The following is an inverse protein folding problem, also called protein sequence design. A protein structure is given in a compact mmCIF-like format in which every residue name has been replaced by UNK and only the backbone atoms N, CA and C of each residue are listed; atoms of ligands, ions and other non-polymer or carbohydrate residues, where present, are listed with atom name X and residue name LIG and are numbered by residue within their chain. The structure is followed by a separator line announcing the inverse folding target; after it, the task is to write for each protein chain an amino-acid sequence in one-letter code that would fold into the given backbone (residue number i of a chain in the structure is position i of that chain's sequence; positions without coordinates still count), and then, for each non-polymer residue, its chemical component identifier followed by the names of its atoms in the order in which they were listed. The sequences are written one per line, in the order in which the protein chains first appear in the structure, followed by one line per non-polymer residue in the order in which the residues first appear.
data_IF_950934655611
#
_entry.id   IF_950934655611
#
_cell.length_a   1.000
_cell.length_b   1.000
_cell.length_c   1.000
_cell.angle_alpha   90.00
_cell.angle_beta   90.00
_cell.angle_gamma   90.00
#
_symmetry.space_group_name_H-M   'P 1'
#
loop_
_entity.id
_entity.type
_entity.pdbx_description
1 polymer ?
#
# COMPACT_ATOMS: atom_id res chain seq x y z
N UNK A 1 -3.36 8.26 15.23
CA UNK A 1 -3.28 7.38 14.31
C UNK A 1 -4.51 6.38 14.41
N UNK A 2 -4.84 6.38 13.21
CA UNK A 2 -6.65 6.02 12.74
C UNK A 2 -6.10 5.30 11.53
N UNK A 3 -7.31 4.35 11.78
CA UNK A 3 -7.72 3.16 10.27
C UNK A 3 -8.45 4.61 9.18
N UNK A 4 -7.82 4.32 8.01
CA UNK A 4 -8.71 5.15 7.15
C UNK A 4 -9.12 4.58 5.86
N UNK A 5 -8.23 3.57 5.36
CA UNK A 5 -8.80 2.12 4.60
C UNK A 5 -8.38 0.63 5.08
N UNK A 6 -9.41 -0.03 4.79
CA UNK A 6 -9.22 -1.80 4.98
C UNK A 6 -10.01 -2.41 4.32
N UNK A 7 -8.75 -3.11 3.29
CA UNK A 7 -9.41 -4.15 2.38
C UNK A 7 -8.42 -5.26 3.44
N UNK A 8 -10.00 -6.32 2.90
CA UNK A 8 -9.31 -8.41 3.61
C UNK A 8 -9.98 -8.88 2.29
N UNK A 9 -8.97 -10.10 2.01
CA UNK A 9 -9.32 -11.03 0.95
C UNK A 9 -9.68 -12.64 2.22
N UNK A 10 -10.93 -12.82 1.78
CA UNK A 10 -11.46 -14.13 2.53
C UNK A 10 -11.84 -15.29 2.13
N UNK A 11 -10.84 -16.25 2.48
CA UNK A 11 -10.93 -17.58 1.38
C UNK A 11 -12.26 -18.61 2.15
N UNK A 12 -12.57 -19.60 1.65
CA UNK A 12 -13.21 -20.78 1.96
C UNK A 12 -14.45 -20.33 2.86
N UNK A 13 -15.40 -19.13 2.22
CA UNK A 13 -16.16 -18.66 2.65
C UNK A 13 -17.61 -18.42 1.99
N UNK A 14 -18.38 -18.60 1.82
CA UNK A 14 -19.72 -18.48 1.21
C UNK A 14 -19.70 -16.67 1.07
N UNK A 15 -20.19 -16.34 -0.28
CA UNK A 15 -19.76 -14.97 -0.65
C UNK A 15 -21.00 -14.37 0.06
N UNK A 16 -22.53 -14.86 0.22
CA UNK A 16 -23.61 -14.14 0.66
C UNK A 16 -23.51 -13.93 2.43
N UNK A 17 -22.92 -15.46 3.14
CA UNK A 17 -22.90 -15.19 4.53
C UNK A 17 -21.45 -14.08 4.86
N UNK A 18 -20.90 -13.63 3.82
CA UNK A 18 -19.44 -12.59 3.98
C UNK A 18 -20.39 -11.76 4.00
N UNK A 19 -21.17 -11.38 3.58
CA UNK A 19 -22.06 -10.03 3.55
C UNK A 19 -23.16 -9.86 3.97
N UNK A 20 -23.98 -11.03 4.83
CA UNK A 20 -24.94 -10.82 5.32
C UNK A 20 -23.88 -10.66 6.97
N UNK A 21 -23.44 -11.14 7.70
CA UNK A 21 -22.15 -11.34 8.48
C UNK A 21 -21.45 -9.50 9.03
N UNK A 22 -21.61 -8.93 7.83
CA UNK A 22 -20.47 -7.99 7.83
C UNK A 22 -21.95 -7.05 7.86
N UNK A 23 -22.84 -6.67 7.42
CA UNK A 23 -24.04 -5.71 7.41
C UNK A 23 -24.72 -5.84 9.02
N UNK A 24 -24.83 -7.48 9.13
CA UNK A 24 -25.16 -7.48 10.50
C UNK A 24 -24.31 -6.67 11.59
N UNK A 25 -22.88 -6.99 11.81
CA UNK A 25 -22.08 -6.55 12.72
C UNK A 25 -21.72 -5.01 12.37
N UNK A 26 -22.00 -4.30 11.54
CA UNK A 26 -22.37 -2.80 11.34
C UNK A 26 -23.49 -1.79 11.33
N UNK A 27 -24.39 -3.09 11.41
CA UNK A 27 -26.00 -2.20 11.35
C UNK A 27 -26.38 -2.10 10.02
N UNK A 28 -25.92 -2.41 9.13
CA UNK A 28 -25.97 -2.33 7.74
C UNK A 28 -27.09 -2.99 6.70
N UNK A 29 -27.25 -1.95 5.55
CA UNK A 29 -28.03 -2.55 4.76
C UNK A 29 -26.98 -3.16 3.36
N UNK A 30 -27.70 -4.40 2.50
CA UNK A 30 -27.26 -5.09 1.63
C UNK A 30 -27.70 -4.64 0.23
N UNK A 31 -27.02 -3.54 -0.09
CA UNK A 31 -27.58 -3.24 -1.75
C UNK A 31 -26.36 -3.64 -2.66
N UNK A 32 -26.54 -3.55 -4.02
CA UNK A 32 -26.38 -3.68 -5.21
C UNK A 32 -25.07 -2.72 -5.72
N UNK A 33 -23.82 -3.78 -5.85
CA UNK A 33 -22.64 -2.73 -5.51
C UNK A 33 -21.94 -2.23 -7.09
N UNK A 34 -21.48 -1.43 -7.16
CA UNK A 34 -20.86 -1.09 -8.41
C UNK A 34 -20.01 -2.10 -9.14
N UNK A 35 -20.52 -2.39 -11.05
CA UNK A 35 -20.04 -4.00 -11.08
C UNK A 35 -18.23 -3.44 -11.70
N UNK A 36 -17.69 -4.32 -11.23
CA UNK A 36 -15.77 -4.28 -11.16
C UNK A 36 -15.64 -5.64 -12.41
N UNK A 37 -14.62 -5.30 -13.15
CA UNK A 37 -14.14 -6.63 -14.13
C UNK A 37 -13.83 -7.86 -13.90
N UNK A 38 -13.23 -7.66 -12.66
CA UNK A 38 -12.19 -8.64 -12.25
C UNK A 38 -13.16 -9.87 -11.01
N UNK A 39 -14.67 -9.05 -10.82
CA UNK A 39 -15.52 -9.64 -9.72
C UNK A 39 -16.98 -9.84 -10.25
N UNK A 40 -16.97 -11.09 -10.48
CA UNK A 40 -18.55 -11.71 -10.73
C UNK A 40 -19.72 -11.59 -9.78
N UNK A 41 -19.85 -10.94 -8.75
CA UNK A 41 -21.09 -10.41 -8.32
C UNK A 41 -20.29 -9.12 -7.37
N UNK A 42 -20.81 -8.21 -6.98
CA UNK A 42 -20.57 -6.94 -5.83
C UNK A 42 -21.94 -6.81 -5.41
N UNK A 43 -21.44 -5.97 -3.86
CA UNK A 43 -22.57 -5.91 -3.39
C UNK A 43 -21.85 -4.53 -2.58
N UNK A 44 -22.41 -3.42 -2.01
CA UNK A 44 -22.00 -2.62 -1.29
C UNK A 44 -23.16 -3.05 0.19
N UNK A 45 -22.79 -2.35 1.93
CA UNK A 45 -22.97 -2.35 3.09
C UNK A 45 -23.62 -1.21 3.07
N UNK A 46 -24.56 -0.32 3.51
CA UNK A 46 -24.59 0.83 3.84
C UNK A 46 -25.12 1.17 4.55
N UNK A 47 -24.34 1.93 5.51
CA UNK A 47 -24.72 2.95 6.81
C UNK A 47 -25.21 4.00 6.40
N UNK A 48 -26.13 4.60 7.07
CA UNK A 48 -26.65 5.79 7.12
C UNK A 48 -26.60 6.62 6.02
N UNK A 49 -27.16 5.62 5.16
CA UNK A 49 -26.98 6.46 3.47
C UNK A 49 -25.45 6.24 3.38
N UNK A 50 -24.72 6.35 3.61
CA UNK A 50 -23.21 5.83 3.41
C UNK A 50 -22.66 4.58 2.67
N UNK A 51 -21.63 4.48 1.96
CA UNK A 51 -21.35 2.51 1.81
C UNK A 51 -20.15 2.74 2.69
N UNK A 52 -20.26 1.85 3.91
CA UNK A 52 -19.37 1.58 4.41
C UNK A 52 -18.64 0.17 4.11
N UNK A 53 -18.84 -0.08 3.49
CA UNK A 53 -18.07 -1.39 2.86
C UNK A 53 -18.78 -1.65 1.54
N UNK A 54 -17.92 -2.04 0.33
CA UNK A 54 -17.62 -2.81 -0.74
C UNK A 54 -17.46 -4.20 -1.04
N UNK A 55 -18.01 -4.95 -1.34
CA UNK A 55 -17.49 -6.60 -1.50
C UNK A 55 -17.76 -7.14 -2.56
N UNK A 56 -16.60 -7.39 -3.24
CA UNK A 56 -16.69 -8.39 -4.49
C UNK A 56 -16.07 -9.84 -4.44
N UNK A 57 -16.76 -10.77 -5.38
CA UNK A 57 -16.63 -11.93 -5.41
C UNK A 57 -15.47 -12.37 -6.66
N UNK A 58 -14.19 -12.88 -5.98
CA UNK A 58 -13.28 -12.83 -7.11
C UNK A 58 -13.76 -14.20 -7.94
N UNK A 59 -13.65 -13.60 -9.51
CA UNK A 59 -13.85 -14.71 -10.72
C UNK A 59 -13.23 -15.58 -10.15
N UNK A 60 -11.94 -15.31 -10.47
CA UNK A 60 -10.67 -16.73 -10.37
C UNK A 60 -10.19 -17.54 -9.49
N UNK A 61 -10.59 -16.70 -8.03
CA UNK A 61 -10.39 -17.89 -6.63
C UNK A 61 -11.05 -18.02 -5.96
N UNK A 62 -12.36 -17.52 -6.72
CA UNK A 62 -13.53 -17.72 -5.38
C UNK A 62 -13.52 -17.12 -4.13
N UNK A 63 -12.67 -16.12 -4.07
CA UNK A 63 -12.34 -15.60 -2.27
C UNK A 63 -13.20 -14.06 -2.74
N UNK A 64 -13.77 -13.58 -1.11
CA UNK A 64 -14.59 -12.19 -1.32
C UNK A 64 -13.50 -11.45 -0.61
N UNK A 65 -13.52 -10.81 -1.80
CA UNK A 65 -13.10 -9.01 -1.60
C UNK A 65 -13.60 -8.26 -0.82
N UNK A 66 -13.15 -7.56 0.41
CA UNK A 66 -14.05 -6.51 1.73
C UNK A 66 -13.02 -5.22 1.14
N UNK A 67 -13.55 -3.90 1.22
CA UNK A 67 -12.82 -2.84 1.37
C UNK A 67 -13.87 -1.84 2.31
N UNK A 68 -13.68 -1.11 2.77
CA UNK A 68 -13.87 0.08 3.70
C UNK A 68 -12.82 1.34 3.41
N UNK A 69 -12.99 2.57 3.55
CA UNK A 69 -12.91 3.66 3.60
C UNK A 69 -13.56 4.82 4.28
N UNK A 70 -12.60 5.63 4.86
CA UNK A 70 -12.85 6.68 5.95
C UNK A 70 -13.60 6.62 7.17
N UNK A 71 -14.17 6.77 7.79
CA UNK A 71 -14.67 6.56 9.03
C UNK A 71 -15.41 5.62 9.48
N UNK A 72 -15.80 4.80 8.34
CA UNK A 72 -16.31 3.30 9.02
C UNK A 72 -15.26 2.45 8.81
N UNK A 73 -14.18 2.37 8.46
CA UNK A 73 -12.68 1.38 8.34
C UNK A 73 -12.55 0.87 9.64
N UNK A 74 -12.94 1.72 10.81
CA UNK A 74 -12.31 1.31 12.06
C UNK A 74 -13.20 -0.24 12.35
N UNK A 75 -14.90 -0.04 12.18
CA UNK A 75 -16.04 -0.94 12.65
C UNK A 75 -15.40 -1.80 11.88
N UNK A 76 -15.42 -1.88 10.37
CA UNK A 76 -15.28 -2.44 9.24
C UNK A 76 -14.13 -3.72 9.58
N UNK A 77 -12.82 -3.15 9.78
CA UNK A 77 -11.73 -3.69 10.13
C UNK A 77 -11.88 -4.81 11.62
N UNK A 78 -12.71 -4.38 12.76
CA UNK A 78 -13.06 -4.56 14.13
C UNK A 78 -14.36 -5.94 13.66
N UNK A 79 -14.78 -5.74 12.84
CA UNK A 79 -16.27 -7.12 12.84
C UNK A 79 -14.94 -8.03 11.67
N UNK A 80 -14.50 -7.81 10.66
CA UNK A 80 -13.73 -9.18 10.32
C UNK A 80 -12.51 -9.15 10.51
N UNK A 81 -11.92 -9.15 11.61
CA UNK A 81 -11.26 -9.45 12.64
C UNK A 81 -11.91 -10.43 13.50
N UNK A 82 -12.85 -10.35 13.89
CA UNK A 82 -13.57 -11.26 15.08
C UNK A 82 -14.17 -12.51 13.99
N UNK A 83 -15.22 -12.35 13.08
CA UNK A 83 -15.97 -12.98 12.31
C UNK A 83 -14.68 -14.07 11.18
N UNK A 84 -13.94 -13.40 10.65
CA UNK A 84 -12.96 -13.59 9.52
C UNK A 84 -11.41 -13.85 10.37
N UNK A 85 -11.26 -14.19 11.03
CA UNK A 85 -9.91 -14.25 11.99
C UNK A 85 -8.80 -14.43 11.07
N UNK A 86 -8.83 -15.04 9.71
CA UNK A 86 -7.94 -15.94 9.37
C UNK A 86 -7.74 -15.17 7.67
N UNK A 87 -8.44 -14.23 7.71
CA UNK A 87 -8.42 -12.97 6.41
C UNK A 87 -7.31 -12.45 6.17
N UNK A 88 -6.55 -12.24 4.74
CA UNK A 88 -5.60 -11.21 4.66
C UNK A 88 -5.71 -10.27 4.16
N UNK A 89 -4.56 -9.25 4.72
CA UNK A 89 -5.20 -7.72 4.00
C UNK A 89 -4.03 -7.25 2.83
N UNK A 90 -4.34 -7.39 1.61
CA UNK A 90 -3.64 -6.64 0.60
C UNK A 90 -3.51 -5.42 0.52
N UNK A 91 -4.46 -4.21 1.23
CA UNK A 91 -3.99 -2.93 2.19
C UNK A 91 -4.73 -2.47 3.14
N UNK A 92 -3.54 -1.25 4.20
CA UNK A 92 -4.69 -1.06 4.40
C UNK A 92 -3.80 0.62 4.79
N UNK A 93 -4.68 1.85 4.56
CA UNK A 93 -4.44 3.09 4.95
C UNK A 93 -4.52 3.50 6.73
N UNK A 94 -3.57 4.11 6.85
CA UNK A 94 -3.65 5.07 8.49
C UNK A 94 -3.17 6.23 8.35
N UNK A 95 -3.90 7.20 9.06
CA UNK A 95 -3.59 8.16 9.17
C UNK A 95 -3.90 9.24 10.30
N UNK A 96 -2.98 10.23 10.72
CA UNK A 96 -2.91 11.24 11.28
C UNK A 96 -3.98 12.83 10.99
N UNK A 97 -4.12 13.20 11.98
CA UNK A 97 -4.83 14.84 11.44
C UNK A 97 -4.77 15.90 12.62
N UNK A 98 -4.22 16.82 12.09
CA UNK A 98 -3.59 18.01 12.37
C UNK A 98 -4.23 18.95 12.05
N UNK A 99 -4.93 19.73 12.63
CA UNK A 99 -5.40 21.44 12.63
C UNK A 99 -5.00 22.47 13.20
N UNK A 100 -3.82 22.71 12.88
CA UNK A 100 -3.33 23.62 13.28
C UNK A 100 -2.72 24.92 12.03
N UNK A 101 -2.20 25.93 12.07
CA UNK A 101 -1.77 26.95 11.60
C UNK A 101 -0.26 26.71 11.05
N UNK A 102 0.24 26.25 10.05
CA UNK A 102 1.23 25.87 9.17
C UNK A 102 1.41 24.31 9.15
N UNK A 103 0.33 23.66 10.10
CA UNK A 103 0.66 22.22 10.07
C UNK A 103 0.93 21.43 8.73
N UNK A 104 0.77 21.38 7.64
CA UNK A 104 0.99 21.16 6.54
C UNK A 104 2.70 21.25 5.94
N UNK A 105 3.28 22.24 6.26
CA UNK A 105 4.78 22.66 6.18
C UNK A 105 5.57 22.37 6.92
N UNK A 106 5.00 22.35 8.72
CA UNK A 106 5.45 21.89 9.42
C UNK A 106 5.73 20.18 9.66
N UNK A 107 4.76 19.37 9.01
CA UNK A 107 4.63 18.02 9.02
C UNK A 107 5.60 17.44 7.75
N UNK A 108 5.69 18.31 6.84
CA UNK A 108 6.06 18.41 5.30
C UNK A 108 7.88 18.27 6.14
N UNK A 109 8.73 19.17 6.80
CA UNK A 109 10.04 19.27 7.23
C UNK A 109 10.16 17.82 8.27
N UNK A 110 9.17 17.25 8.82
CA UNK A 110 9.51 16.26 9.42
C UNK A 110 9.41 14.81 8.88
N UNK A 111 9.01 15.03 7.99
CA UNK A 111 9.07 13.62 7.11
C UNK A 111 10.41 13.62 5.97
N UNK A 112 10.37 14.84 5.58
CA UNK A 112 11.24 15.00 4.98
C UNK A 112 12.54 14.81 5.50
N UNK A 113 13.13 15.09 6.84
CA UNK A 113 13.93 15.03 7.48
C UNK A 113 14.13 13.11 7.94
N UNK A 114 12.97 12.70 8.23
CA UNK A 114 12.81 11.18 8.82
C UNK A 114 13.02 10.12 7.43
N UNK A 115 12.43 10.75 6.24
CA UNK A 115 12.54 9.08 5.28
C UNK A 115 13.33 8.77 4.79
N UNK A 116 14.84 9.12 5.25
CA UNK A 116 16.00 8.68 4.84
C UNK A 116 16.19 9.18 3.06
N UNK A 117 17.46 9.27 2.77
CA UNK A 117 17.73 9.68 1.87
C UNK A 117 17.51 9.33 0.13
N UNK A 118 17.36 7.92 0.34
CA UNK A 118 17.29 7.50 -0.82
C UNK A 118 15.63 7.00 -1.55
N UNK A 119 14.85 7.47 -0.04
CA UNK A 119 13.02 7.62 -0.57
C UNK A 119 12.81 8.48 -1.24
N UNK A 120 11.87 8.78 -2.39
CA UNK A 120 11.90 9.74 -3.10
C UNK A 120 10.91 10.60 -2.62
N UNK A 121 10.41 11.78 -2.87
CA UNK A 121 9.59 12.32 -2.48
C UNK A 121 9.17 13.65 -3.52
N UNK A 122 7.44 13.97 -3.47
CA UNK A 122 7.60 15.35 -4.18
C UNK A 122 5.75 15.77 -4.84
N UNK A 123 5.69 16.72 -4.92
CA UNK A 123 4.40 16.88 -5.14
C UNK A 123 3.61 16.19 -6.27
N UNK A 124 2.50 15.86 -5.58
CA UNK A 124 1.44 15.18 -6.62
C UNK A 124 0.72 15.92 -7.02
N UNK A 125 0.08 16.88 -6.99
CA UNK A 125 -0.39 18.25 -6.54
C UNK A 125 -0.13 19.15 -6.53
N UNK A 126 0.27 20.41 -7.01
CA UNK A 126 0.65 21.70 -6.31
C UNK A 126 -0.78 22.41 -7.13
N UNK A 127 -1.84 23.29 -6.35
CA UNK A 127 -2.89 23.87 -6.50
C UNK A 127 -2.45 24.73 -7.73
N UNK A 128 -3.00 25.57 -9.12
CA UNK A 128 -2.66 26.15 -9.80
C UNK A 128 -3.73 27.80 -8.72
N UNK A 129 -4.43 27.64 -8.36
CA UNK A 129 -5.07 28.44 -7.09
C UNK A 129 -4.32 28.14 -5.56
N UNK A 130 -4.14 28.88 -4.68
CA UNK A 130 -3.78 29.07 -3.13
C UNK A 130 -5.12 28.13 -2.70
N UNK A 131 -6.27 28.10 -3.06
CA UNK A 131 -7.37 27.14 -2.65
C UNK A 131 -7.43 25.86 -2.65
N UNK A 132 -6.64 25.92 -3.87
CA UNK A 132 -6.55 24.06 -3.56
C UNK A 132 -5.55 23.42 -3.43
N UNK A 133 -5.68 22.59 -1.88
CA UNK A 133 -5.14 22.26 -1.31
C UNK A 133 -3.81 21.00 -1.68
N UNK A 134 -2.69 21.88 -1.43
CA UNK A 134 -1.41 20.97 -1.85
C UNK A 134 -1.27 19.51 -1.14
N UNK A 135 -0.59 18.42 -2.26
CA UNK A 135 -0.67 17.08 -1.78
C UNK A 135 0.98 17.12 -1.94
N UNK A 136 2.01 16.26 -1.45
CA UNK A 136 2.78 16.09 -1.53
C UNK A 136 2.88 14.18 -0.90
N UNK A 137 3.72 13.62 -1.85
CA UNK A 137 3.82 12.03 -1.60
C UNK A 137 5.39 11.71 -1.37
N UNK A 138 5.33 10.67 -0.86
CA UNK A 138 6.71 10.07 0.03
C UNK A 138 6.90 8.69 -0.52
N UNK A 139 7.46 7.78 -1.23
CA UNK A 139 7.94 6.49 -1.70
C UNK A 139 7.33 6.20 -3.26
N UNK A 140 7.08 4.88 -3.13
CA UNK A 140 6.48 4.51 -4.53
C UNK A 140 5.00 3.99 -4.52
N UNK A 141 4.18 4.59 -5.35
CA UNK A 141 2.82 4.16 -5.03
C UNK A 141 2.88 2.71 -5.87
N UNK A 142 2.18 1.80 -4.84
CA UNK A 142 2.22 0.59 -5.17
C UNK A 142 2.88 -0.07 -4.64
N UNK A 143 4.49 0.44 -3.72
CA UNK A 143 5.34 -0.15 -2.48
C UNK A 143 4.73 -0.45 -1.45
N UNK A 144 5.63 -1.18 -0.38
CA UNK A 144 4.86 -1.55 0.76
C UNK A 144 4.45 -0.66 1.65
N UNK A 145 4.86 1.04 1.55
CA UNK A 145 4.73 2.44 1.94
C UNK A 145 4.52 3.44 1.02
N UNK A 146 3.68 3.70 1.00
CA UNK A 146 3.43 4.98 0.66
C UNK A 146 2.76 6.30 1.18
N UNK A 147 3.56 7.22 1.69
CA UNK A 147 2.74 8.31 2.77
C UNK A 147 2.40 9.48 1.66
N UNK A 148 1.32 10.30 2.12
CA UNK A 148 0.47 11.24 1.60
C UNK A 148 0.16 12.41 2.28
N UNK A 149 0.98 13.38 2.32
CA UNK A 149 0.65 14.54 3.19
C UNK A 149 -0.43 15.76 2.59
N UNK A 150 -1.27 16.38 2.64
CA UNK A 150 -2.07 16.96 2.02
C UNK A 150 -2.86 17.95 3.25
N UNK A 151 -3.59 19.13 2.57
CA UNK A 151 -3.97 20.13 3.26
C UNK A 151 -5.60 19.27 3.33
N UNK A 152 -6.03 18.47 3.91
CA UNK A 152 -7.66 17.79 3.98
C UNK A 152 -8.44 19.08 3.80
N UNK A 153 -8.04 20.07 4.97
CA UNK A 153 -9.26 21.31 4.93
C UNK A 153 -9.85 22.02 3.75
N UNK A 154 -8.83 21.93 2.75
CA UNK A 154 -9.10 22.29 1.13
C UNK A 154 -9.58 21.34 0.45
N UNK A 155 -9.58 20.24 0.72
CA UNK A 155 -10.62 19.94 -0.34
C UNK A 155 -11.97 19.75 -0.37
N UNK A 156 -12.52 19.91 -1.36
CA UNK A 156 -14.06 20.30 -2.06
C UNK A 156 -14.58 19.89 -1.18
N UNK A 157 -14.70 18.41 -1.14
CA UNK A 157 -15.53 17.90 0.00
C UNK A 157 -15.80 18.04 1.47
N UNK A 158 -14.55 18.73 2.12
CA UNK A 158 -14.31 18.93 3.18
C UNK A 158 -14.69 20.54 3.66
N UNK A 159 -14.34 21.62 2.71
CA UNK A 159 -14.31 22.60 2.65
C UNK A 159 -15.97 23.17 3.79
N UNK A 160 -17.24 22.20 3.89
CA UNK A 160 -17.96 23.09 4.82
C UNK A 160 -17.70 22.22 5.73
N UNK A 161 -16.85 21.20 6.55
CA UNK A 161 -16.39 21.32 7.88
C UNK A 161 -15.57 22.88 8.47
N UNK A 162 -15.81 23.64 7.75
CA UNK A 162 -14.83 25.18 8.43
C UNK A 162 -13.18 24.85 9.48
N UNK A 163 -12.71 23.95 8.35
CA UNK A 163 -11.36 23.47 9.08
C UNK A 163 -10.20 23.85 7.91
N UNK A 164 -9.65 25.29 7.64
CA UNK A 164 -8.86 25.39 6.52
C UNK A 164 -7.70 25.04 6.56
N UNK A 165 -7.11 25.03 7.97
CA UNK A 165 -5.75 24.52 8.81
C UNK A 165 -5.66 23.07 8.35
N UNK A 166 -6.38 22.16 8.57
CA UNK A 166 -6.57 20.87 8.68
C UNK A 166 -5.40 20.25 7.69
N UNK A 167 -4.93 19.55 8.23
CA UNK A 167 -3.70 19.09 7.29
C UNK A 167 -3.64 17.13 7.84
N UNK A 168 -3.63 16.15 6.82
CA UNK A 168 -3.18 15.00 7.31
C UNK A 168 -2.53 14.43 6.56
N UNK A 169 -1.36 13.37 7.50
CA UNK A 169 -0.57 12.59 6.91
C UNK A 169 -1.55 11.04 6.74
N UNK A 170 -1.15 10.51 5.61
CA UNK A 170 -1.55 8.95 5.79
C UNK A 170 -0.77 8.14 4.95
N UNK A 171 -0.49 6.99 5.58
CA UNK A 171 0.20 6.04 5.04
C UNK A 171 -0.70 5.09 4.42
N UNK A 172 -0.37 4.93 3.15
CA UNK A 172 -1.10 3.30 2.72
C UNK A 172 -0.38 2.21 2.11
N UNK A 173 -0.15 1.79 3.21
CA UNK A 173 0.57 -0.16 3.48
C UNK A 173 -0.10 -0.90 2.46
N UNK A 174 0.76 -1.86 1.62
CA UNK A 174 0.33 -2.71 0.60
C UNK A 174 1.35 -4.02 0.84
N UNK A 175 1.13 -4.74 2.24
CA UNK A 175 2.08 -5.85 2.27
C UNK A 175 1.80 -6.58 0.97
N UNK A 176 2.96 -6.94 0.61
CA UNK A 176 3.52 -7.77 -0.84
C UNK A 176 3.45 -9.06 -0.24
N UNK A 177 3.92 -9.83 0.72
CA UNK A 177 3.89 -11.25 0.60
C UNK A 177 2.66 -11.84 1.58
N UNK A 178 2.92 -13.48 1.34
CA UNK A 178 1.19 -13.71 1.76
C UNK A 178 1.38 -13.58 3.49
N UNK A 179 2.62 -14.00 4.15
CA UNK A 179 2.52 -13.75 5.66
C UNK A 179 2.23 -12.58 5.92
N UNK A 180 2.86 -11.36 5.78
CA UNK A 180 2.64 -10.17 5.72
C UNK A 180 1.40 -9.72 5.47
N UNK A 181 0.73 -9.98 4.73
CA UNK A 181 -0.48 -9.74 4.50
C UNK A 181 -1.38 -10.15 5.69
N UNK A 182 -1.21 -11.77 6.21
CA UNK A 182 -1.97 -12.53 7.17
C UNK A 182 -1.48 -11.30 8.91
N UNK A 183 -0.13 -11.18 8.75
CA UNK A 183 0.45 -10.32 10.37
C UNK A 183 -0.67 -9.00 10.60
N UNK A 184 -0.42 -8.32 9.02
CA UNK A 184 -0.98 -6.70 8.85
C UNK A 184 -3.09 -6.87 9.22
N UNK A 185 -3.07 -8.23 9.41
CA UNK A 185 -4.60 -8.43 9.52
C UNK A 185 -4.92 -7.70 11.14
N UNK A 186 -3.73 -8.21 12.03
CA UNK A 186 -4.17 -8.36 13.32
C UNK A 186 -3.29 -7.35 13.58
N UNK A 187 -2.58 -6.29 12.97
CA UNK A 187 -1.96 -4.74 13.57
C UNK A 187 -3.03 -3.61 13.67
N UNK A 188 -2.46 -2.80 15.16
CA UNK A 188 -2.70 -1.46 15.26
C UNK A 188 -2.25 -0.62 14.14
N UNK A 189 -3.24 0.81 13.97
CA UNK A 189 -2.87 1.75 13.07
C UNK A 189 -1.25 2.07 13.66
N UNK A 190 -0.65 2.57 14.69
CA UNK A 190 0.93 2.71 14.87
C UNK A 190 1.68 1.25 14.25
N UNK A 191 1.31 0.09 14.41
CA UNK A 191 2.08 -0.65 14.24
C UNK A 191 2.31 -0.83 12.76
N UNK A 192 1.41 -0.42 11.34
CA UNK A 192 1.27 -0.40 10.41
C UNK A 192 2.55 0.53 9.62
N UNK A 193 2.75 1.45 10.61
CA UNK A 193 4.11 2.22 10.15
C UNK A 193 5.54 1.86 10.30
N UNK A 194 5.22 0.23 11.27
CA UNK A 194 6.60 -0.41 11.01
C UNK A 194 7.04 -1.25 10.14
N UNK A 195 5.76 -1.54 8.55
CA UNK A 195 6.73 -2.10 7.87
C UNK A 195 7.15 -2.03 6.51
N UNK A 196 7.72 -0.98 6.74
CA UNK A 196 9.19 -0.13 5.90
C UNK A 196 9.93 0.42 7.08
N UNK A 197 11.41 0.42 6.96
CA UNK A 197 11.95 1.05 7.84
C UNK A 197 11.89 2.76 7.67
N UNK A 198 11.60 3.35 6.64
CA UNK A 198 11.71 4.53 6.51
C UNK A 198 10.09 5.37 6.83
N UNK A 199 9.39 4.46 6.87
CA UNK A 199 8.19 4.84 7.28
C UNK A 199 7.52 4.64 8.78
N UNK A 200 8.76 3.35 9.55
CA UNK A 200 9.11 3.71 11.04
C UNK A 200 9.37 4.75 11.85
N UNK A 201 10.50 5.92 11.01
CA UNK A 201 11.26 6.50 11.51
C UNK A 201 10.81 7.80 11.31
N UNK A 202 9.97 8.18 10.21
CA UNK A 202 8.46 8.87 10.01
C UNK A 202 7.13 9.06 11.27
N UNK A 203 7.25 7.66 11.74
CA UNK A 203 6.04 7.98 12.64
C UNK A 203 6.59 7.89 14.28
N UNK A 204 7.87 7.69 14.37
CA UNK A 204 8.67 8.02 15.66
C UNK A 204 8.71 9.29 15.66
N UNK A 205 9.10 10.09 14.64
CA UNK A 205 9.43 11.90 14.54
C UNK A 205 7.90 12.42 14.57
N UNK A 206 6.50 11.64 14.19
CA UNK A 206 5.43 12.13 14.22
C UNK A 206 4.86 12.04 15.49
N UNK A 207 4.78 11.24 16.12
CA UNK A 207 4.24 10.79 17.70
C UNK A 207 4.70 10.81 18.45
N UNK A 208 6.32 10.78 18.74
CA UNK A 208 7.20 10.86 20.20
C UNK A 208 7.18 9.18 20.59
N UNK A 209 6.39 8.51 20.32
CA UNK A 209 6.09 7.38 20.32
C UNK A 209 6.99 6.28 20.06
N UNK A 210 7.16 5.14 20.68
CA UNK A 210 7.94 3.90 19.97
C UNK A 210 7.09 3.53 19.21
N UNK A 211 7.65 2.93 18.15
CA UNK A 211 6.81 1.73 17.11
C UNK A 211 7.73 0.62 16.75
N UNK A 212 6.87 0.12 16.99
CA UNK A 212 7.33 -1.53 16.83
C UNK A 212 8.01 -1.47 14.96
N UNK A 213 9.27 -2.27 15.00
CA UNK A 213 9.79 -2.75 13.65
C UNK A 213 9.39 -4.18 13.13
N UNK A 214 8.28 -3.97 12.01
CA UNK A 214 8.07 -5.41 11.47
C UNK A 214 9.01 -5.66 10.43
N UNK A 215 9.60 -6.88 10.68
CA UNK A 215 10.22 -7.27 9.69
C UNK A 215 9.92 -8.15 8.62
N UNK A 216 9.46 -7.79 7.18
CA UNK A 216 8.79 -8.59 6.57
C UNK A 216 9.43 -9.23 5.76
N UNK A 217 8.82 -10.26 5.20
CA UNK A 217 9.52 -11.15 4.64
C UNK A 217 10.14 -10.93 3.42
N UNK A 218 11.23 -11.29 3.05
CA UNK A 218 12.23 -10.94 2.20
C UNK A 218 12.62 -11.65 0.83
N UNK A 219 11.75 -11.59 0.22
CA UNK A 219 11.81 -12.33 -1.10
C UNK A 219 13.45 -13.04 -1.86
N UNK A 220 13.02 -14.29 -1.29
CA UNK A 220 14.15 -15.45 -1.44
C UNK A 220 13.95 -15.58 -2.71
N UNK A 221 15.51 -15.51 -2.99
CA UNK A 221 15.92 -15.82 -4.67
C UNK A 221 15.91 -16.80 -4.91
N UNK A 222 15.12 -17.08 -6.16
CA UNK A 222 14.52 -17.91 -6.88
C UNK A 222 15.63 -18.28 -8.17
N UNK A 223 16.62 -19.33 -8.24
CA UNK A 223 17.36 -18.85 -9.81
C UNK A 223 16.28 -19.47 -10.78
N UNK A 224 15.46 -20.47 -10.38
CA UNK A 224 14.52 -20.90 -11.69
C UNK A 224 13.80 -19.52 -12.14
N UNK A 225 13.30 -19.26 -11.03
CA UNK A 225 12.25 -17.63 -11.54
C UNK A 225 12.99 -16.83 -12.02
N UNK A 226 13.90 -16.24 -11.93
CA UNK A 226 15.18 -15.65 -12.40
C UNK A 226 15.62 -15.89 -13.69
N UNK A 227 16.31 -17.17 -13.75
CA UNK A 227 16.37 -17.72 -15.52
C UNK A 227 15.33 -17.73 -15.94
N UNK A 228 14.29 -17.96 -15.62
CA UNK A 228 12.79 -18.06 -16.70
C UNK A 228 12.55 -15.94 -16.97
N UNK A 229 12.82 -15.53 -16.19
CA UNK A 229 12.95 -14.16 -16.31
C UNK A 229 13.59 -13.33 -17.59
N UNK A 230 14.71 -13.88 -17.07
CA UNK A 230 16.38 -13.83 -17.58
C UNK A 230 15.44 -14.12 -19.70
N UNK A 231 15.50 -15.49 -20.22
CA UNK A 231 15.37 -16.26 -20.65
C UNK A 231 14.22 -15.80 -21.24
N UNK A 232 13.23 -15.16 -20.56
CA UNK A 232 11.82 -14.33 -21.14
C UNK A 232 12.01 -13.09 -21.77
N UNK A 233 13.34 -12.42 -20.87
CA UNK A 233 13.42 -10.73 -21.55
C UNK A 233 14.14 -10.98 -22.60
N UNK A 234 14.96 -11.56 -22.28
CA UNK A 234 15.87 -11.41 -23.75
C UNK A 234 16.22 -12.69 -24.37
N UNK A 235 15.14 -13.18 -24.90
CA UNK A 235 14.35 -14.34 -25.62
C UNK A 235 15.47 -13.85 -27.08
N UNK A 236 14.82 -13.01 -27.63
CA UNK A 236 15.10 -12.11 -28.99
C UNK A 236 17.01 -12.07 -28.84
N UNK A 237 17.35 -11.80 -27.90
CA UNK A 237 18.99 -11.25 -28.16
C UNK A 237 19.61 -12.66 -27.83
N UNK A 238 19.89 -14.15 -27.00
CA UNK A 238 20.31 -15.61 -26.99
C UNK A 238 19.18 -16.45 -28.07
N UNK A 239 18.39 -15.77 -28.99
CA UNK A 239 18.24 -16.55 -30.01
C UNK A 239 18.69 -16.05 -31.42
N UNK A 240 19.05 -14.96 -31.21
CA UNK A 240 20.51 -14.03 -32.54
C UNK A 240 21.96 -15.15 -32.05
N UNK A 241 22.27 -14.84 -31.28
CA UNK A 241 23.31 -15.09 -30.30
C UNK A 241 23.59 -16.62 -30.56
N UNK A 242 22.77 -17.77 -30.56
CA UNK A 242 22.50 -19.02 -30.97
C UNK A 242 22.82 -19.37 -32.45
N UNK A 243 22.04 -18.37 -33.25
CA UNK A 243 21.97 -18.12 -34.52
C UNK A 243 23.34 -17.95 -34.94
N UNK A 244 23.78 -17.11 -34.64
CA UNK A 244 25.00 -16.95 -34.37
C UNK A 244 26.56 -18.28 -34.30
N UNK A 245 26.28 -18.91 -33.64
CA UNK A 245 27.15 -19.96 -33.16
C UNK A 245 27.68 -19.37 -31.57
N UNK A 246 27.59 -18.29 -31.35
CA UNK A 246 27.66 -18.23 -29.77
C UNK A 246 27.02 -18.95 -28.79
N UNK A 247 28.34 -19.16 -27.79
CA UNK A 247 27.93 -19.75 -26.66
C UNK A 247 27.67 -18.95 -25.45
N UNK A 248 26.14 -19.12 -25.31
CA UNK A 248 25.60 -17.76 -24.49
C UNK A 248 26.16 -18.35 -22.90
N UNK A 249 26.87 -18.82 -22.45
CA UNK A 249 27.87 -19.36 -20.99
C UNK A 249 29.01 -18.57 -21.45
N UNK A 250 29.69 -18.54 -22.40
CA UNK A 250 30.85 -17.83 -22.46
C UNK A 250 30.64 -17.02 -22.68
N UNK A 251 29.98 -16.57 -23.59
CA UNK A 251 30.03 -15.00 -23.70
C UNK A 251 29.83 -14.45 -22.54
N UNK A 252 28.57 -14.52 -21.58
CA UNK A 252 28.36 -13.93 -20.41
C UNK A 252 29.74 -14.22 -19.57
N UNK A 253 30.17 -15.44 -19.77
CA UNK A 253 31.62 -15.58 -18.27
C UNK A 253 32.43 -14.24 -19.19
N UNK A 254 32.70 -14.31 -19.44
CA UNK A 254 33.51 -12.59 -20.17
C UNK A 254 33.62 -11.44 -20.11
N UNK A 255 32.01 -11.72 -20.44
CA UNK A 255 31.54 -9.97 -19.90
C UNK A 255 31.85 -10.02 -18.61
N UNK A 256 31.38 -10.83 -17.70
CA UNK A 256 31.47 -10.65 -15.91
C UNK A 256 32.94 -10.62 -15.80
N UNK A 257 34.03 -11.34 -16.29
CA UNK A 257 35.38 -11.26 -15.86
C UNK A 257 35.86 -9.91 -16.52
N UNK A 258 35.51 -8.97 -17.68
CA UNK A 258 35.47 -8.12 -18.05
C UNK A 258 35.09 -6.53 -16.72
N UNK A 259 33.76 -6.78 -16.51
CA UNK A 259 33.21 -5.75 -15.56
C UNK A 259 34.12 -6.11 -14.09
N UNK A 260 34.25 -7.21 -13.97
CA UNK A 260 35.22 -7.31 -12.90
C UNK A 260 36.79 -7.26 -12.33
N UNK A 261 37.51 -6.45 -13.47
CA UNK A 261 38.49 -6.41 -13.91
C UNK A 261 38.50 -4.70 -14.09
N UNK A 262 36.97 -4.32 -14.75
CA UNK A 262 37.29 -2.80 -14.52
C UNK A 262 36.44 -2.11 -13.05
N UNK A 263 35.67 -3.01 -12.30
CA UNK A 263 35.56 -2.97 -10.90
C UNK A 263 37.05 -2.78 -9.72
N UNK A 264 37.84 -3.41 -10.25
CA UNK A 264 39.01 -3.60 -9.98
C UNK A 264 39.82 -2.56 -9.18
N UNK A 265 40.25 -1.85 -11.02
CA UNK A 265 40.71 -0.84 -11.39
C UNK A 265 40.82 0.27 -10.62
N UNK A 266 38.84 0.64 -10.84
CA UNK A 266 38.35 2.08 -10.46
C UNK A 266 38.37 1.81 -8.61
N UNK A 267 38.98 1.15 -8.08
CA UNK A 267 38.84 0.70 -6.54
C UNK A 267 40.58 1.35 -6.09
N UNK A 268 41.57 1.69 -7.06
CA UNK A 268 43.07 1.98 -6.84
C UNK A 268 43.25 3.79 -7.18
N UNK A 269 42.09 4.41 -7.12
CA UNK A 269 42.30 5.30 -7.53
C UNK A 269 41.18 5.96 -6.41
#
# INVERSE_FOLDING_TARGET
MKLDAYTATIKDREYGYVAETLAMSLQGFICKGRPMRRYTSTLNIDVDNRTAAWIGLDAASGSVYVEGKGATSPALAKAIRVHFPEHSVPRLDVCEDYDEEGAFDALQAIVRASKGARVKAGYVALPDDVQDGKTWAVGARGGVGYVRLYEAGKHPDRLHLGRPNWARVELECRPHYARDKLAAAHMSPLDVWGFASWTHSVAEALTTCQVPRFEPEVRKYSFDKTTRYLAMTFRRHFEEMMSNGEDIGRTLQAVWEEEDALASKGRRS
#
